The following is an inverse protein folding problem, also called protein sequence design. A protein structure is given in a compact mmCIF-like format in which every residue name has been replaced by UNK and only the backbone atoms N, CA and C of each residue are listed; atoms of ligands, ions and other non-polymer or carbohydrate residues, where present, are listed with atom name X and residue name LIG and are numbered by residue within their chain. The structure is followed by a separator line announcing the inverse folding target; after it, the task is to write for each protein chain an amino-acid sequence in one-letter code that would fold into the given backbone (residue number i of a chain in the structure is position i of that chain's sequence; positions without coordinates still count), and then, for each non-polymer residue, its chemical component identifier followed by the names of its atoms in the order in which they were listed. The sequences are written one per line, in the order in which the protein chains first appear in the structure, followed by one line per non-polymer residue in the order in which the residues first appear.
data_IF_121140304110
#
_entry.id   IF_121140304110
#
_cell.length_a   1.000
_cell.length_b   1.000
_cell.length_c   1.000
_cell.angle_alpha   90.00
_cell.angle_beta   90.00
_cell.angle_gamma   90.00
#
_symmetry.space_group_name_H-M   'P 1'
#
loop_
_entity.id
_entity.type
_entity.pdbx_description
1 polymer ?
#
# COMPACT_ATOMS: atom_id res chain seq x y z
N UNK A 1 1.21 5.82 0.28
CA UNK A 1 3.18 6.52 0.27
C UNK A 1 2.96 5.80 1.37
N UNK A 2 2.31 5.34 2.40
CA UNK A 2 2.78 5.28 4.16
C UNK A 2 2.71 3.78 4.33
N UNK A 3 2.66 2.86 3.79
CA UNK A 3 2.80 1.63 3.93
C UNK A 3 3.72 1.05 4.54
N UNK A 4 4.79 1.12 3.33
CA UNK A 4 6.04 1.10 3.39
C UNK A 4 7.10 1.50 4.70
N UNK A 5 6.63 2.46 4.29
CA UNK A 5 7.50 3.51 5.33
C UNK A 5 6.93 3.12 7.09
N UNK A 6 5.90 2.72 7.34
CA UNK A 6 5.47 2.37 8.37
C UNK A 6 5.89 1.08 9.07
N UNK A 7 6.48 0.31 7.97
CA UNK A 7 6.84 -1.24 8.08
C UNK A 7 8.17 -0.92 8.38
N UNK A 8 8.79 -0.19 7.93
CA UNK A 8 10.31 -0.04 7.84
C UNK A 8 10.59 0.35 9.40
N UNK A 9 9.83 1.46 10.11
CA UNK A 9 9.84 1.92 11.25
C UNK A 9 8.99 1.08 12.33
N UNK A 10 8.96 -0.03 12.15
CA UNK A 10 8.64 -0.95 12.38
C UNK A 10 9.48 -2.38 12.78
N UNK A 11 9.69 -2.59 11.70
CA UNK A 11 11.11 -3.74 11.22
C UNK A 11 12.69 -2.98 11.36
N UNK A 12 12.77 -2.06 10.86
CA UNK A 12 13.55 -1.05 10.70
C UNK A 12 14.07 -0.85 9.25
N UNK A 13 14.90 -0.60 8.62
CA UNK A 13 15.20 -0.13 7.26
C UNK A 13 16.23 -1.50 6.15
N UNK A 14 16.88 -2.28 7.39
CA UNK A 14 17.19 -3.22 6.85
C UNK A 14 16.96 -4.34 6.46
N UNK A 15 16.34 -4.93 5.67
CA UNK A 15 15.72 -6.58 5.24
C UNK A 15 16.55 -7.29 5.46
N UNK A 16 18.02 -7.02 5.16
CA UNK A 16 18.68 -8.27 5.73
C UNK A 16 18.90 -8.60 7.24
N UNK A 17 19.02 -7.82 7.91
CA UNK A 17 18.86 -8.20 9.44
C UNK A 17 17.42 -8.85 9.74
N UNK A 18 16.17 -9.37 8.91
CA UNK A 18 15.25 -9.37 9.65
C UNK A 18 15.23 -11.04 9.75
N UNK A 19 15.18 -11.62 10.53
CA UNK A 19 14.64 -12.81 11.05
C UNK A 19 14.02 -13.25 10.10
N UNK A 20 13.61 -14.61 9.36
CA UNK A 20 12.52 -15.33 8.79
C UNK A 20 11.39 -15.05 9.31
N UNK A 21 10.97 -15.39 10.54
CA UNK A 21 9.46 -14.70 10.66
C UNK A 21 9.47 -13.31 10.50
N UNK A 22 10.15 -12.88 11.11
CA UNK A 22 10.07 -11.27 10.71
C UNK A 22 9.84 -10.50 9.16
N UNK A 23 10.35 -11.63 8.11
CA UNK A 23 10.43 -11.68 7.06
C UNK A 23 8.85 -11.81 6.23
N UNK A 24 8.85 -13.03 6.72
CA UNK A 24 7.12 -13.43 6.81
C UNK A 24 5.93 -12.44 7.03
N UNK A 25 6.16 -11.70 8.18
CA UNK A 25 5.13 -10.56 8.52
C UNK A 25 5.45 -9.86 8.26
N UNK A 26 6.56 -9.16 7.83
CA UNK A 26 6.63 -7.78 6.94
C UNK A 26 6.11 -7.94 5.47
N UNK A 27 6.69 -9.50 4.66
CA UNK A 27 5.77 -9.19 3.20
C UNK A 27 4.16 -9.24 3.94
N UNK A 28 3.43 -10.01 4.39
CA UNK A 28 1.87 -10.23 4.77
C UNK A 28 1.23 -8.91 5.10
N UNK A 29 2.02 -8.48 6.01
CA UNK A 29 1.72 -6.98 6.10
C UNK A 29 1.54 -5.88 4.89
N UNK A 30 2.41 -5.99 4.16
CA UNK A 30 3.08 -5.26 3.07
C UNK A 30 1.50 -5.09 1.67
N UNK A 31 1.51 -6.68 1.70
CA UNK A 31 0.28 -7.31 0.68
C UNK A 31 -0.52 -6.90 0.86
N UNK A 32 -1.07 -7.04 2.40
CA UNK A 32 -2.74 -6.17 2.82
C UNK A 32 -2.37 -4.61 2.86
N UNK A 33 -1.35 -3.94 3.10
CA UNK A 33 -1.54 -2.56 2.78
C UNK A 33 -1.95 -1.91 1.29
N UNK A 34 -1.07 -2.63 0.47
CA UNK A 34 -0.78 -2.48 -0.85
C UNK A 34 -2.29 -2.67 -1.58
N UNK A 35 -2.75 -3.63 -1.26
CA UNK A 35 -4.46 -4.11 -1.56
C UNK A 35 -5.65 -2.85 -1.24
N UNK A 36 -5.24 -2.40 -0.29
CA UNK A 36 -6.21 -1.72 0.33
C UNK A 36 -5.98 -0.47 -0.21
N UNK A 37 -4.43 0.00 -0.85
CA UNK A 37 -4.36 1.46 -1.60
C UNK A 37 -4.91 1.38 -2.93
N UNK A 38 -4.77 0.33 -3.94
CA UNK A 38 -5.32 -0.16 -5.00
C UNK A 38 -6.72 -0.43 -5.13
N UNK A 39 -7.37 -0.59 -3.91
CA UNK A 39 -9.26 -0.60 -3.76
C UNK A 39 -9.52 0.86 -3.72
N UNK A 40 -8.63 1.98 -2.62
CA UNK A 40 -8.88 3.24 -2.84
C UNK A 40 -8.93 3.98 -3.83
N UNK A 41 -7.84 3.45 -5.11
CA UNK A 41 -7.67 4.35 -6.44
C UNK A 41 -8.82 3.62 -7.36
N UNK A 42 -9.64 2.30 -7.15
CA UNK A 42 -10.66 2.12 -8.01
C UNK A 42 -11.54 2.64 -7.37
N UNK A 43 -12.02 3.27 -6.51
CA UNK A 43 -12.91 3.76 -5.35
C UNK A 43 -12.78 5.09 -6.91
N UNK A 44 -11.68 5.74 -7.10
CA UNK A 44 -11.71 7.20 -7.55
C UNK A 44 -12.09 7.34 -9.17
N UNK A 45 -12.57 6.40 -9.62
CA UNK A 45 -12.89 5.78 -11.07
C UNK A 45 -14.13 6.70 -11.27
N UNK A 46 -15.38 6.26 -10.36
CA UNK A 46 -16.30 6.77 -10.95
C UNK A 46 -16.22 8.44 -10.54
N UNK A 47 -15.65 9.22 -9.76
CA UNK A 47 -15.67 10.74 -10.06
C UNK A 47 -14.74 11.29 -11.02
N UNK A 48 -13.81 10.40 -11.12
CA UNK A 48 -12.89 10.87 -12.30
C UNK A 48 -13.72 10.55 -13.67
N UNK A 49 -14.49 9.81 -13.99
CA UNK A 49 -15.79 9.46 -14.62
C UNK A 49 -16.56 10.53 -15.07
N UNK A 50 -17.38 11.49 -13.86
CA UNK A 50 -17.80 12.18 -14.07
C UNK A 50 -17.06 13.68 -13.99
N UNK A 51 -15.87 14.32 -13.61
CA UNK A 51 -15.32 15.13 -14.27
C UNK A 51 -15.07 14.97 -15.56
N UNK A 52 -14.67 14.07 -16.84
CA UNK A 52 -14.28 13.49 -18.17
C UNK A 52 -16.03 14.92 -18.76
N UNK A 53 -17.08 13.18 -17.70
CA UNK A 53 -17.89 13.81 -18.54
C UNK A 53 -18.90 15.27 -18.11
N UNK A 54 -18.39 16.04 -17.50
CA UNK A 54 -19.06 17.53 -17.23
C UNK A 54 -17.92 18.34 -17.91
N UNK A 55 -16.93 17.84 -18.35
CA UNK A 55 -15.86 18.72 -19.01
C UNK A 55 -15.86 18.67 -20.85
N UNK A 56 -17.28 17.84 -21.28
CA UNK A 56 -17.30 17.64 -22.69
C UNK A 56 -18.61 18.28 -22.58
#
# INVERSE_FOLDING_TARGET
MTCYDKLVQKYGPDASKYSETQMLQFNDNLDKCVAVCADDHIKLIPEIKKRFAKSL
#
